data_IF_179864873916
#
_entry.id   IF_179864873916
#
_cell.length_a   1.000
_cell.length_b   1.000
_cell.length_c   1.000
_cell.angle_alpha   90.00
_cell.angle_beta   90.00
_cell.angle_gamma   90.00
#
_symmetry.space_group_name_H-M   'P 1'
#
loop_
_entity.id
_entity.type
_entity.pdbx_description
1 polymer ?
#
# COMPACT_ATOMS: atom_id res chain seq x y z
N UNK A 1 7.06 -2.94 -24.96
CA UNK A 1 8.03 -2.48 -24.12
C UNK A 1 6.77 -2.56 -22.81
N UNK A 2 7.43 -3.12 -21.79
CA UNK A 2 6.25 -3.39 -20.83
C UNK A 2 7.14 -1.89 -19.78
N UNK A 3 6.17 -0.85 -19.74
CA UNK A 3 6.62 0.28 -18.37
C UNK A 3 6.48 0.10 -17.78
N UNK A 4 7.44 0.09 -16.69
CA UNK A 4 7.65 -0.56 -15.06
C UNK A 4 6.37 0.97 -14.81
N UNK A 5 5.47 0.25 -14.23
CA UNK A 5 4.50 1.26 -13.35
C UNK A 5 4.68 0.61 -11.89
N UNK A 6 4.87 2.07 -10.73
CA UNK A 6 5.13 1.39 -9.36
C UNK A 6 4.01 0.36 -9.31
N UNK A 7 4.14 -0.86 -8.47
CA UNK A 7 2.97 -1.49 -8.24
C UNK A 7 2.09 -1.11 -6.58
N UNK A 8 2.64 -0.42 -6.05
CA UNK A 8 2.17 0.67 -5.32
C UNK A 8 1.06 1.58 -5.28
N UNK A 9 1.55 2.08 -6.77
CA UNK A 9 0.38 3.11 -7.15
C UNK A 9 -0.91 2.76 -7.84
N UNK A 10 -1.19 1.19 -8.45
CA UNK A 10 -2.01 0.66 -8.98
C UNK A 10 -3.13 1.78 -8.36
N UNK A 11 -3.52 1.21 -7.31
CA UNK A 11 -5.18 1.58 -6.37
C UNK A 11 -5.40 3.18 -6.85
N UNK A 12 -3.83 3.84 -7.72
CA UNK A 12 -4.00 5.33 -7.73
C UNK A 12 -4.48 5.51 -9.16
N UNK A 13 -3.49 5.02 -10.09
CA UNK A 13 -3.68 4.96 -11.40
C UNK A 13 -5.10 4.38 -12.21
N UNK A 14 -5.40 3.42 -11.41
CA UNK A 14 -6.44 2.53 -11.77
C UNK A 14 -7.36 1.93 -11.33
N UNK A 15 -8.17 2.98 -10.67
CA UNK A 15 -8.95 2.94 -9.60
C UNK A 15 -10.07 2.23 -9.69
N UNK A 16 -10.63 1.17 -8.95
CA UNK A 16 -11.93 -0.12 -9.04
C UNK A 16 -12.63 0.19 -7.71
N UNK A 17 -14.05 -0.07 -7.70
CA UNK A 17 -14.78 0.00 -6.74
C UNK A 17 -14.99 -0.93 -6.15
N UNK A 18 -15.05 -0.94 -4.41
CA UNK A 18 -14.78 -2.64 -3.66
C UNK A 18 -16.23 -1.66 -2.85
N UNK A 19 -17.05 -3.52 -2.46
CA UNK A 19 -17.91 -2.92 -1.00
C UNK A 19 -17.33 -3.43 -0.14
N UNK A 20 -17.51 -2.39 0.92
CA UNK A 20 -17.26 -2.53 2.11
C UNK A 20 -18.13 -2.81 2.99
N UNK A 21 -18.50 -3.52 4.17
CA UNK A 21 -20.17 -3.61 5.01
C UNK A 21 -19.91 -2.97 5.87
N UNK A 22 -20.52 -1.56 6.48
CA UNK A 22 -20.41 -1.07 7.29
C UNK A 22 -20.50 -1.15 9.07
N UNK A 23 -19.69 -1.13 9.47
CA UNK A 23 -19.51 -1.77 11.15
C UNK A 23 -20.82 -1.40 12.05
N UNK A 24 -21.27 -0.48 11.33
CA UNK A 24 -22.51 0.01 12.46
C UNK A 24 -24.12 -0.54 12.04
N UNK A 25 -23.91 -0.72 10.60
CA UNK A 25 -25.50 -0.94 10.42
C UNK A 25 -25.43 -1.95 9.01
N UNK A 26 -24.19 -2.45 9.13
CA UNK A 26 -24.35 -3.67 8.23
C UNK A 26 -24.24 -3.51 6.69
N UNK A 27 -24.77 -2.46 6.27
CA UNK A 27 -25.13 -1.83 4.77
C UNK A 27 -23.86 -2.03 3.96
N UNK A 28 -23.62 -2.45 2.97
CA UNK A 28 -22.85 -2.30 2.19
C UNK A 28 -22.31 -1.28 1.33
N UNK A 29 -21.43 -0.61 1.46
CA UNK A 29 -21.15 0.95 1.10
C UNK A 29 -19.77 0.94 -0.28
N UNK A 30 -20.42 1.28 -1.21
CA UNK A 30 -19.00 1.51 -2.21
C UNK A 30 -18.17 2.52 -1.90
N UNK A 31 -16.70 1.77 -1.97
CA UNK A 31 -15.36 2.59 -1.75
C UNK A 31 -14.74 2.12 -3.02
N UNK A 32 -13.68 2.98 -3.30
CA UNK A 32 -12.65 3.12 -4.55
C UNK A 32 -11.33 2.93 -4.08
N UNK A 33 -10.87 2.17 -4.26
CA UNK A 33 -9.41 1.74 -3.99
C UNK A 33 -8.76 3.42 -3.57
N UNK A 34 -8.75 4.24 -4.35
CA UNK A 34 -8.07 5.65 -3.76
C UNK A 34 -8.50 5.88 -2.82
N UNK A 35 -9.82 5.68 -2.16
CA UNK A 35 -10.44 6.12 -1.04
C UNK A 35 -10.11 5.05 -0.24
N UNK A 36 -9.68 6.13 0.96
CA UNK A 36 -9.31 5.71 2.74
C UNK A 36 -10.32 5.44 2.76
N UNK A 37 -11.44 6.88 3.07
CA UNK A 37 -12.68 6.78 3.64
C UNK A 37 -14.31 7.02 2.99
N UNK A 38 -15.13 6.25 3.27
CA UNK A 38 -16.35 6.99 2.19
C UNK A 38 -17.44 6.75 3.58
N UNK A 39 -18.41 7.68 3.61
CA UNK A 39 -19.55 7.49 4.06
C UNK A 39 -21.08 7.19 3.75
N UNK A 40 -21.41 6.06 5.12
CA UNK A 40 -22.59 5.32 4.65
C UNK A 40 -23.74 6.00 4.51
N UNK A 41 -24.52 5.39 3.27
CA UNK A 41 -25.49 6.38 2.66
C UNK A 41 -26.75 5.94 4.10
N UNK A 42 -26.55 4.63 4.52
CA UNK A 42 -27.61 4.24 5.16
C UNK A 42 -27.75 5.26 6.95
N UNK A 43 -26.69 4.90 7.80
CA UNK A 43 -26.74 5.60 8.56
C UNK A 43 -25.35 6.61 9.01
N UNK A 44 -25.02 7.17 7.57
CA UNK A 44 -23.93 8.21 8.23
C UNK A 44 -22.63 8.35 8.72
N UNK A 45 -22.46 7.15 8.86
CA UNK A 45 -21.20 6.75 10.08
C UNK A 45 -19.93 6.51 8.65
N UNK A 46 -18.70 6.75 9.61
CA UNK A 46 -17.30 7.15 8.24
C UNK A 46 -17.24 5.69 8.30
N UNK A 47 -17.05 4.70 6.99
CA UNK A 47 -16.23 4.03 7.01
C UNK A 47 -14.96 3.82 6.33
N UNK A 48 -14.31 3.55 7.46
CA UNK A 48 -12.74 3.38 6.88
C UNK A 48 -12.35 2.16 5.93
N UNK A 49 -11.01 2.17 5.12
CA UNK A 49 -10.57 1.14 4.86
C UNK A 49 -9.36 0.22 5.65
N UNK A 50 -9.44 -0.97 5.75
CA UNK A 50 -8.31 -1.51 6.61
C UNK A 50 -7.14 -1.49 6.19
N UNK A 51 -6.23 -0.21 6.35
CA UNK A 51 -5.20 0.38 5.10
C UNK A 51 -4.07 -0.77 4.96
N UNK A 52 -4.53 -1.94 3.83
CA UNK A 52 -3.48 -2.81 3.20
C UNK A 52 -2.33 -2.19 2.70
N UNK A 53 -3.22 -0.80 2.28
CA UNK A 53 -2.00 0.01 0.74
C UNK A 53 -0.52 0.43 1.50
N UNK A 54 -0.15 0.33 2.41
CA UNK A 54 1.00 0.37 3.27
C UNK A 54 2.13 -0.51 2.99
N UNK A 55 1.90 -1.45 2.28
CA UNK A 55 2.91 -2.96 2.10
C UNK A 55 4.27 -2.30 1.66
N UNK A 56 4.13 -1.70 0.85
CA UNK A 56 5.38 -0.83 0.17
C UNK A 56 6.18 0.11 0.97
N UNK A 57 5.31 0.65 1.87
CA UNK A 57 6.04 1.85 2.86
C UNK A 57 6.83 1.11 4.02
N UNK A 58 7.05 -0.36 4.15
CA UNK A 58 7.58 -0.82 4.70
C UNK A 58 8.96 -1.52 4.15
N UNK A 59 9.31 -1.17 3.07
CA UNK A 59 10.66 -1.55 2.71
C UNK A 59 11.13 -0.71 1.31
N UNK A 60 10.07 -0.35 0.11
CA UNK A 60 10.33 1.04 -0.53
C UNK A 60 11.13 1.62 -0.73
N UNK A 61 12.61 2.15 -1.26
CA UNK A 61 13.29 2.98 -0.93
C UNK A 61 12.74 4.42 -0.94
N UNK A 62 11.71 4.79 -2.19
CA UNK A 62 11.11 5.79 -2.28
C UNK A 62 9.58 5.86 -1.59
N UNK A 63 9.33 5.20 -0.40
CA UNK A 63 8.58 5.02 0.84
C UNK A 63 8.21 6.57 0.64
N UNK A 64 9.25 7.41 1.49
CA UNK A 64 9.57 8.84 2.30
C UNK A 64 8.98 9.79 1.39
N UNK A 65 9.66 9.56 0.12
CA UNK A 65 9.28 10.70 -1.05
C UNK A 65 8.06 10.67 -1.47
N UNK A 66 7.79 9.13 -1.59
CA UNK A 66 5.96 8.95 -2.08
C UNK A 66 4.70 9.42 -1.05
N UNK A 67 4.91 9.55 -0.18
CA UNK A 67 3.84 9.74 1.11
C UNK A 67 4.24 11.23 1.88
N UNK A 68 5.47 11.40 1.70
CA UNK A 68 6.10 12.49 2.33
C UNK A 68 6.38 12.61 4.12
N UNK A 69 7.12 13.39 4.46
CA UNK A 69 8.03 12.98 5.53
C UNK A 69 6.98 13.04 6.54
N UNK A 70 6.42 13.40 6.90
CA UNK A 70 5.80 13.86 8.15
C UNK A 70 4.19 12.66 7.96
N UNK A 71 4.09 11.98 6.78
CA UNK A 71 3.11 10.67 7.19
C UNK A 71 3.91 9.56 7.13
N UNK A 72 4.85 9.47 6.38
CA UNK A 72 5.97 8.31 6.85
C UNK A 72 6.62 8.55 8.55
N UNK A 73 6.82 9.52 8.63
CA UNK A 73 7.09 9.57 10.05
C UNK A 73 6.17 8.97 11.08
N UNK A 74 4.76 9.73 11.19
CA UNK A 74 3.61 8.95 11.80
C UNK A 74 3.45 7.60 11.58
N UNK A 75 3.79 6.91 10.38
CA UNK A 75 3.30 5.44 10.06
C UNK A 75 4.41 4.52 10.42
N UNK A 76 5.56 5.27 11.21
CA UNK A 76 6.66 4.00 11.75
C UNK A 76 6.17 4.45 13.52
N UNK A 77 5.59 5.66 13.70
CA UNK A 77 5.58 5.93 14.77
C UNK A 77 4.76 4.97 15.61
N UNK A 78 3.30 4.60 14.63
CA UNK A 78 2.14 4.01 14.63
C UNK A 78 2.73 2.54 15.04
N UNK A 79 4.02 1.86 14.72
CA UNK A 79 4.32 0.73 14.51
C UNK A 79 4.36 -0.08 13.33
N UNK A 80 4.55 1.00 12.22
CA UNK A 80 4.90 0.44 11.06
C UNK A 80 6.09 -0.39 10.39
N UNK A 81 6.92 -0.17 11.46
CA UNK A 81 8.10 -0.84 11.67
C UNK A 81 8.58 -1.38 13.14
N UNK A 82 9.01 -2.48 13.65
CA UNK A 82 9.93 -2.88 14.24
C UNK A 82 11.27 -3.23 13.44
N UNK A 83 12.21 -2.22 14.77
CA UNK A 83 13.44 -2.04 14.63
C UNK A 83 14.60 -3.25 13.98
N UNK A 84 13.99 -4.97 14.32
CA UNK A 84 14.31 -5.95 14.37
C UNK A 84 13.82 -6.93 13.23
N UNK A 85 12.42 -6.57 12.85
CA UNK A 85 11.70 -7.60 11.47
C UNK A 85 12.72 -7.21 10.08
N UNK A 86 13.54 -8.28 10.07
CA UNK A 86 14.13 -8.95 8.90
C UNK A 86 12.99 -9.12 8.09
N UNK A 87 12.74 -8.54 6.47
CA UNK A 87 11.78 -8.26 5.85
C UNK A 87 11.57 -9.52 5.36
N UNK A 88 10.42 -10.06 5.58
CA UNK A 88 9.92 -11.77 5.36
C UNK A 88 9.32 -11.53 4.16
N UNK A 89 10.10 -11.02 2.82
CA UNK A 89 9.25 -10.93 2.06
C UNK A 89 9.24 -12.67 1.07
N UNK A 90 7.76 -12.98 1.30
CA UNK A 90 7.89 -14.13 0.74
C UNK A 90 8.30 -14.61 -0.73
N UNK A 91 8.73 -16.20 -0.85
CA UNK A 91 9.22 -16.33 -1.80
C UNK A 91 8.98 -16.18 -3.10
N UNK A 92 7.49 -16.51 -3.20
CA UNK A 92 6.99 -15.88 -4.33
C UNK A 92 6.64 -14.44 -4.74
N UNK A 93 6.95 -13.91 -3.96
CA UNK A 93 7.09 -12.19 -3.74
C UNK A 93 8.84 -11.83 -4.63
N UNK A 94 9.26 -12.80 -4.14
CA UNK A 94 11.02 -12.50 -4.26
C UNK A 94 11.22 -13.03 -6.26
N UNK A 95 9.88 -13.72 -6.46
CA UNK A 95 10.37 -14.44 -7.50
C UNK A 95 9.87 -13.54 -8.46
N UNK A 96 8.43 -13.08 -8.45
CA UNK A 96 8.17 -12.07 -9.60
C UNK A 96 8.96 -11.16 -9.66
N UNK A 97 9.54 -10.44 -8.31
CA UNK A 97 10.51 -9.36 -8.30
C UNK A 97 11.68 -9.49 -9.17
N UNK A 98 12.30 -10.63 -9.12
CA UNK A 98 13.16 -11.20 -10.29
C UNK A 98 12.81 -11.40 -11.89
N UNK A 99 11.60 -11.97 -11.70
CA UNK A 99 11.03 -11.69 -13.02
C UNK A 99 11.11 -10.53 -13.78
N UNK A 100 10.56 -9.63 -12.80
CA UNK A 100 10.14 -8.09 -13.44
C UNK A 100 11.07 -7.20 -13.31
N UNK A 101 12.39 -7.72 -13.03
CA UNK A 101 13.71 -6.62 -13.15
C UNK A 101 13.44 -5.84 -11.93
N UNK A 102 12.73 -5.99 -10.68
CA UNK A 102 12.51 -5.08 -9.38
C UNK A 102 13.49 -5.46 -8.10
N UNK A 103 14.31 -4.69 -7.81
CA UNK A 103 15.18 -4.86 -6.84
C UNK A 103 14.52 -4.96 -5.71
N UNK A 104 15.41 -6.35 -5.02
CA UNK A 104 14.74 -6.82 -3.84
C UNK A 104 15.59 -6.04 -2.99
N UNK A 105 14.92 -5.51 -1.53
CA UNK A 105 15.29 -4.82 -0.31
C UNK A 105 16.50 -6.28 0.17
N UNK A 106 17.73 -5.47 0.49
CA UNK A 106 18.44 -6.42 0.87
C UNK A 106 19.56 -7.63 0.28
N UNK A 107 19.44 -7.91 -1.16
CA UNK A 107 19.76 -8.03 -2.04
C UNK A 107 20.22 -6.92 -2.75
N UNK A 108 21.97 -6.47 -2.15
CA UNK A 108 22.38 -5.26 -3.28
C UNK A 108 22.17 -4.92 -4.71
N UNK A 109 21.93 -3.87 -5.22
CA UNK A 109 22.60 -3.04 -5.71
C UNK A 109 22.05 -2.39 -7.32
N UNK A 110 20.88 -2.15 -7.19
CA UNK A 110 20.78 -1.31 -8.36
C UNK A 110 18.89 -0.51 -8.60
N UNK A 111 18.75 0.64 -7.56
CA UNK A 111 17.43 1.75 -7.49
C UNK A 111 17.33 1.11 -9.18
N UNK A 112 15.86 1.17 -9.53
CA UNK A 112 15.18 1.12 -10.90
C UNK A 112 15.42 2.73 -11.67
N UNK A 113 15.99 2.62 -12.55
CA UNK A 113 16.13 4.17 -13.24
C UNK A 113 14.77 4.51 -13.18
N UNK A 114 15.10 6.36 -12.95
CA UNK A 114 14.16 7.05 -13.12
C UNK A 114 13.62 7.09 -14.29
#
# INVERSE_FOLDING_TARGET
MATFKCPGSVSFTEPVPELHKCSNCGTEVEMWTDEIMTKCSSCGTSVYRQLNAGWCLRWCAYAKDCIGPEKYEAFIQAGGMSEKEEVRIPQRLKEFMRECKIPIPGEEGKNPPR
#
